data_IF_516729956135
#
_entry.id   IF_516729956135
#
_cell.length_a   1.000
_cell.length_b   1.000
_cell.length_c   1.000
_cell.angle_alpha   90.00
_cell.angle_beta   90.00
_cell.angle_gamma   90.00
#
_symmetry.space_group_name_H-M   'P 1'
#
loop_
_entity.id
_entity.type
_entity.pdbx_description
1 polymer ?
#
# COMPACT_ATOMS: atom_id res chain seq x y z
N UNK A 1 -1.88 18.85 -7.34
CA UNK A 1 -1.37 17.62 -7.97
C UNK A 1 -0.66 16.81 -6.32
N UNK A 2 -0.87 15.41 -6.30
CA UNK A 2 -0.73 14.78 -5.41
C UNK A 2 1.33 14.81 -5.51
N UNK A 3 1.88 14.88 -4.25
CA UNK A 3 3.88 14.99 -4.19
C UNK A 3 3.75 13.51 -4.71
N UNK A 4 5.27 13.06 -4.59
CA UNK A 4 5.38 12.14 -4.33
C UNK A 4 5.55 11.19 -3.06
N UNK A 5 6.02 12.25 -2.34
CA UNK A 5 6.15 12.26 -0.65
C UNK A 5 4.50 11.96 -0.45
N UNK A 6 3.60 12.94 -0.70
CA UNK A 6 2.41 12.78 0.26
C UNK A 6 1.67 11.69 -0.62
N UNK A 7 2.01 11.08 -1.77
CA UNK A 7 1.65 10.33 -1.91
C UNK A 7 2.15 9.04 -1.17
N UNK A 8 3.38 8.98 -0.90
CA UNK A 8 3.64 7.96 0.20
C UNK A 8 3.29 7.72 1.47
N UNK A 9 3.14 9.32 2.72
CA UNK A 9 2.20 8.80 3.12
C UNK A 9 0.58 8.33 3.35
N UNK A 10 -0.03 8.79 2.03
CA UNK A 10 -1.16 8.35 1.91
C UNK A 10 -1.36 6.82 1.20
N UNK A 11 -0.13 5.89 0.63
CA UNK A 11 -0.29 4.86 0.80
C UNK A 11 0.47 3.83 2.03
N UNK A 12 0.80 4.54 2.84
CA UNK A 12 1.39 4.12 3.89
C UNK A 12 0.19 4.19 4.90
N UNK A 13 -0.66 4.70 5.51
CA UNK A 13 -1.88 4.80 6.28
C UNK A 13 -2.69 3.34 5.38
N UNK A 14 -3.08 3.46 4.03
CA UNK A 14 -4.06 2.58 3.41
C UNK A 14 -3.01 0.71 3.48
N UNK A 15 -1.92 0.86 3.79
CA UNK A 15 -1.15 -0.32 4.11
C UNK A 15 -1.26 -0.98 5.47
N UNK A 16 -1.36 0.16 6.36
CA UNK A 16 -1.81 0.36 8.45
C UNK A 16 -3.37 -0.65 7.94
N UNK A 17 -4.26 -0.22 7.14
CA UNK A 17 -5.52 -0.65 6.98
C UNK A 17 -5.54 -1.66 6.37
N UNK A 18 -4.73 -1.98 5.58
CA UNK A 18 -4.96 -3.64 4.92
C UNK A 18 -4.26 -4.21 5.77
N UNK A 19 -3.12 -4.67 6.33
CA UNK A 19 -2.49 -4.93 7.46
C UNK A 19 -3.30 -5.20 8.41
N UNK A 20 -4.07 -4.36 9.05
CA UNK A 20 -4.88 -4.47 9.77
C UNK A 20 -6.28 -5.58 9.71
N UNK A 21 -6.87 -5.57 8.17
CA UNK A 21 -7.90 -6.02 7.52
C UNK A 21 -7.04 -7.66 7.30
N UNK A 22 -6.47 -7.22 6.90
CA UNK A 22 -5.39 -8.52 6.26
C UNK A 22 -4.42 -9.01 7.01
N UNK A 23 -3.78 -9.56 8.42
CA UNK A 23 -2.80 -9.39 9.48
C UNK A 23 -1.66 -10.53 8.46
N UNK A 24 -2.65 -12.15 7.80
CA UNK A 24 -1.87 -13.05 7.24
C UNK A 24 -2.60 -13.11 6.47
N UNK A 25 -1.96 -13.38 4.49
CA UNK A 25 -2.81 -13.78 3.65
C UNK A 25 -3.62 -14.79 4.01
N UNK A 26 -4.80 -14.56 3.34
CA UNK A 26 -6.23 -15.47 3.38
C UNK A 26 -5.50 -17.09 2.57
N UNK A 27 -6.27 -18.01 3.03
CA UNK A 27 -6.64 -19.75 2.01
C UNK A 27 -6.83 -19.09 0.70
N UNK A 28 -6.02 -19.77 -0.13
CA UNK A 28 -6.68 -19.07 -1.61
C UNK A 28 -8.18 -19.93 -1.87
N UNK A 29 -8.96 -19.70 -2.31
CA UNK A 29 -10.61 -19.87 -2.73
C UNK A 29 -11.48 -19.45 -2.37
N UNK A 30 -10.91 -19.34 -0.81
CA UNK A 30 -11.68 -18.76 0.44
C UNK A 30 -12.90 -17.30 0.28
N UNK A 31 -13.69 -16.98 0.46
CA UNK A 31 -14.46 -15.54 0.11
C UNK A 31 -13.68 -14.45 0.46
N UNK A 32 -12.49 -14.55 1.42
CA UNK A 32 -11.62 -14.05 2.41
C UNK A 32 -10.18 -13.31 0.81
N UNK A 33 -10.25 -14.26 0.39
CA UNK A 33 -9.20 -14.68 -0.58
C UNK A 33 -9.46 -13.15 -1.72
N UNK A 34 -11.06 -13.08 -2.51
CA UNK A 34 -11.14 -12.72 -3.32
C UNK A 34 -10.96 -10.83 -2.91
N UNK A 35 -11.06 -10.82 -1.52
CA UNK A 35 -11.50 -9.37 -1.20
C UNK A 35 -9.98 -8.88 -1.25
N UNK A 36 -9.11 -9.63 -0.45
CA UNK A 36 -7.51 -9.43 -0.42
C UNK A 36 -6.81 -9.35 -2.23
N UNK A 37 -7.48 -10.20 -2.67
CA UNK A 37 -7.01 -9.75 -3.89
C UNK A 37 -7.48 -8.97 -4.63
N UNK A 38 -8.39 -7.93 -4.91
CA UNK A 38 -9.05 -6.91 -4.75
C UNK A 38 -8.24 -5.87 -4.23
N UNK A 39 -7.84 -5.96 -3.10
CA UNK A 39 -6.94 -4.90 -2.27
C UNK A 39 -5.36 -5.29 -2.71
N UNK A 40 -4.79 -6.24 -2.97
CA UNK A 40 -3.91 -6.01 -3.85
C UNK A 40 -4.09 -5.29 -5.00
N UNK A 41 -5.15 -5.98 -5.82
CA UNK A 41 -5.54 -4.95 -6.96
C UNK A 41 -5.17 -3.11 -7.21
N UNK A 42 -5.84 -3.06 -6.06
CA UNK A 42 -6.46 -1.58 -5.77
C UNK A 42 -4.64 -0.93 -5.32
N UNK A 43 -3.74 -1.71 -4.61
CA UNK A 43 -2.71 -1.31 -4.77
C UNK A 43 -1.31 -1.26 -5.93
N UNK A 44 -1.84 -1.90 -6.73
CA UNK A 44 -0.90 -2.22 -8.20
C UNK A 44 -1.45 -0.51 -8.50
N UNK A 45 -2.63 -0.22 -8.57
CA UNK A 45 -3.69 0.40 -9.71
C UNK A 45 -3.40 1.71 -8.81
N UNK A 46 -3.33 2.07 -7.34
CA UNK A 46 -2.54 3.72 -6.88
C UNK A 46 -0.95 3.47 -7.49
N UNK A 47 0.06 2.82 -7.38
CA UNK A 47 1.06 2.96 -7.45
C UNK A 47 1.11 2.95 -9.26
N UNK A 48 0.48 2.12 -10.29
CA UNK A 48 0.80 2.69 -11.94
C UNK A 48 0.37 4.00 -11.87
N UNK A 49 -1.01 4.68 -11.61
CA UNK A 49 -1.28 6.15 -11.14
C UNK A 49 -0.18 7.43 -11.26
N UNK A 50 0.97 6.85 -10.89
CA UNK A 50 2.16 7.58 -10.29
C UNK A 50 2.97 7.39 -11.32
N UNK A 51 3.14 6.60 -11.88
CA UNK A 51 3.94 6.03 -13.17
C UNK A 51 5.45 4.77 -12.20
N UNK A 52 5.11 4.63 -10.85
CA UNK A 52 5.72 4.39 -10.57
C UNK A 52 6.23 2.61 -10.24
N UNK A 53 7.53 2.31 -10.30
CA UNK A 53 7.68 1.12 -10.25
C UNK A 53 7.72 0.32 -8.81
N UNK A 54 7.47 -1.05 -8.43
CA UNK A 54 7.34 -1.47 -7.42
C UNK A 54 8.33 -1.57 -6.47
N UNK A 55 10.04 -1.14 -6.56
CA UNK A 55 10.57 -0.75 -5.63
C UNK A 55 10.70 1.57 -5.64
N UNK A 56 10.19 1.67 -6.51
CA UNK A 56 9.84 3.19 -6.41
C UNK A 56 8.69 3.71 -5.12
N UNK A 57 7.66 3.03 -5.69
CA UNK A 57 6.82 2.98 -4.79
C UNK A 57 6.99 2.20 -2.90
N UNK A 58 7.63 1.44 -3.26
CA UNK A 58 8.47 1.12 -1.71
C UNK A 58 9.27 2.03 -0.90
N UNK A 59 10.10 2.61 -1.68
CA UNK A 59 11.22 4.10 -1.46
C UNK A 59 10.34 4.85 -0.66
N UNK A 60 9.24 5.45 -1.48
CA UNK A 60 8.41 6.65 -1.10
C UNK A 60 7.54 6.35 0.13
N UNK A 61 7.17 5.18 0.66
CA UNK A 61 6.37 4.69 1.83
C UNK A 61 7.15 4.27 3.05
N UNK A 62 8.02 3.85 2.59
CA UNK A 62 9.46 3.57 3.48
C UNK A 62 9.87 5.00 4.23
N UNK A 63 10.20 6.27 2.94
CA UNK A 63 10.86 7.24 3.26
C UNK A 63 9.36 7.84 4.23
N UNK A 64 7.97 7.65 4.07
CA UNK A 64 6.98 8.38 5.11
C UNK A 64 7.12 7.55 6.44
N UNK A 65 7.32 6.44 6.34
CA UNK A 65 7.20 5.93 7.26
C UNK A 65 8.28 6.16 8.29
N UNK A 66 9.51 6.37 7.93
CA UNK A 66 10.65 6.99 8.97
C UNK A 66 10.44 8.48 9.24
N UNK A 67 9.94 9.14 8.51
CA UNK A 67 8.82 10.35 9.07
C UNK A 67 8.09 10.80 10.12
N UNK A 68 7.54 9.75 9.81
CA UNK A 68 6.42 9.10 10.94
C UNK A 68 6.81 8.82 12.18
N UNK A 69 8.03 7.96 12.46
CA UNK A 69 8.76 7.78 13.32
C UNK A 69 9.66 7.83 13.90
N UNK A 70 9.54 9.02 13.47
CA UNK A 70 11.43 9.99 13.96
C UNK A 70 10.76 11.64 14.54
N UNK A 71 9.28 11.42 14.46
CA UNK A 71 9.09 12.66 15.24
C UNK A 71 8.82 12.48 16.60
#
# INVERSE_FOLDING_TARGET
MTTSLEWGFRELDLRRAEDGRFPVEPVRGTAEWDEFARMKRARARRRKAMGFSRAHARSWVNEAARREGGA
#
